data_IF_318130971772
#
_entry.id   IF_318130971772
#
_cell.length_a   1.000
_cell.length_b   1.000
_cell.length_c   1.000
_cell.angle_alpha   90.00
_cell.angle_beta   90.00
_cell.angle_gamma   90.00
#
_symmetry.space_group_name_H-M   'P 1'
#
loop_
_entity.id
_entity.type
_entity.pdbx_description
1 polymer ?
#
# COMPACT_ATOMS: atom_id res chain seq x y z
N UNK A 1 7.45 10.49 11.80
CA UNK A 1 7.66 9.27 11.35
C UNK A 1 8.40 8.64 10.38
N UNK A 2 9.16 7.42 11.20
CA UNK A 2 10.29 6.67 9.90
C UNK A 2 8.93 5.79 9.00
N UNK A 3 8.86 5.84 7.64
CA UNK A 3 8.15 4.89 6.47
C UNK A 3 9.37 4.39 5.60
N UNK A 4 9.46 3.23 5.41
CA UNK A 4 9.67 2.40 4.30
C UNK A 4 9.51 1.60 3.40
N UNK A 5 9.06 2.56 2.09
CA UNK A 5 8.15 1.76 1.46
C UNK A 5 9.37 0.66 0.40
N UNK A 6 8.55 -0.31 -0.07
CA UNK A 6 8.64 -1.19 -1.17
C UNK A 6 7.84 -1.28 -2.13
N UNK A 7 8.21 -1.39 -3.80
CA UNK A 7 7.33 -1.22 -5.14
C UNK A 7 7.11 -2.56 -4.62
N UNK A 8 5.49 -2.77 -5.01
CA UNK A 8 5.18 -4.05 -5.30
C UNK A 8 4.64 -3.83 -7.05
N UNK A 9 4.56 -4.83 -7.58
CA UNK A 9 4.29 -4.82 -9.12
C UNK A 9 2.94 -5.39 -9.17
N UNK A 10 2.26 -5.55 -8.75
CA UNK A 10 0.72 -6.26 -8.58
C UNK A 10 -0.45 -5.44 -8.60
N UNK A 11 -1.41 -5.73 -9.44
CA UNK A 11 -2.70 -4.79 -9.50
C UNK A 11 -2.49 -2.93 -9.12
N UNK A 12 -3.72 -3.43 -8.30
CA UNK A 12 -4.06 -1.46 -7.87
C UNK A 12 -2.97 -1.23 -6.73
N UNK A 13 -2.35 -2.21 -5.92
CA UNK A 13 -1.25 -1.96 -5.18
C UNK A 13 0.35 -1.54 -5.71
N UNK A 14 0.85 0.20 -5.28
CA UNK A 14 1.95 0.22 -5.93
C UNK A 14 2.76 0.01 -5.07
N UNK A 15 2.76 -0.06 -3.70
CA UNK A 15 3.65 0.55 -2.78
C UNK A 15 2.88 -0.58 -1.44
N UNK A 16 4.17 -1.53 -0.83
CA UNK A 16 3.88 -1.66 0.52
C UNK A 16 4.60 -0.93 1.91
N UNK A 17 4.17 -0.36 2.66
CA UNK A 17 4.78 0.76 3.32
C UNK A 17 5.36 -0.09 4.54
N UNK A 18 6.16 0.31 5.40
CA UNK A 18 6.47 -0.47 6.76
C UNK A 18 7.13 1.07 7.50
N UNK A 19 6.33 1.18 8.82
CA UNK A 19 6.35 1.92 9.74
C UNK A 19 7.05 2.08 11.03
N UNK A 20 7.83 2.98 11.88
CA UNK A 20 8.68 2.93 13.17
C UNK A 20 7.75 3.17 13.47
N UNK A 21 6.70 2.98 14.55
CA UNK A 21 5.72 3.82 15.31
C UNK A 21 6.18 3.94 16.80
N UNK A 22 7.01 2.70 17.39
CA UNK A 22 8.56 3.41 18.43
C UNK A 22 9.68 3.02 18.48
N UNK A 23 10.67 2.81 19.36
CA UNK A 23 11.47 2.15 19.26
C UNK A 23 12.02 0.97 18.98
N UNK A 24 12.33 0.45 17.85
CA UNK A 24 12.34 -1.01 17.81
C UNK A 24 11.15 -1.71 17.45
N UNK A 25 10.28 -1.04 17.04
CA UNK A 25 8.68 -1.16 17.09
C UNK A 25 7.95 -1.10 15.55
N UNK A 26 7.85 -1.70 14.99
CA UNK A 26 7.29 -1.70 13.65
C UNK A 26 5.87 -2.31 13.46
N UNK A 27 5.28 -1.54 12.30
CA UNK A 27 3.55 -1.96 11.97
C UNK A 27 3.93 -1.82 10.28
N UNK A 28 3.57 -3.45 10.13
CA UNK A 28 3.96 -4.05 8.07
C UNK A 28 2.27 -3.62 7.59
N UNK A 29 2.77 -4.51 6.28
CA UNK A 29 1.85 -4.60 5.55
C UNK A 29 0.98 -3.39 4.90
N UNK A 30 1.35 -1.94 5.80
CA UNK A 30 0.00 -0.92 5.04
C UNK A 30 0.22 -0.76 3.50
N UNK A 31 -0.85 -1.00 3.10
CA UNK A 31 -0.93 -0.74 1.34
C UNK A 31 -0.95 0.63 0.74
N UNK A 32 -0.30 1.01 -0.27
CA UNK A 32 -0.33 1.99 -0.46
C UNK A 32 -1.25 1.66 -1.99
N UNK A 33 -2.55 2.33 -2.67
CA UNK A 33 -3.39 1.73 -3.60
C UNK A 33 -3.23 2.86 -4.38
N UNK A 34 -3.66 2.93 -5.72
CA UNK A 34 -3.80 4.23 -6.66
C UNK A 34 -5.10 3.48 -7.65
N UNK A 35 -5.98 4.71 -6.91
CA UNK A 35 -7.63 4.45 -7.69
C UNK A 35 -7.73 5.25 -8.89
N UNK A 36 -7.50 5.44 -10.13
CA UNK A 36 -7.53 6.36 -10.57
C UNK A 36 -7.21 7.79 -10.40
N UNK A 37 -5.60 8.13 -9.98
CA UNK A 37 -4.91 8.87 -9.61
C UNK A 37 -5.07 9.16 -8.57
N UNK A 38 -5.71 8.72 -7.95
CA UNK A 38 -5.74 8.94 -5.89
C UNK A 38 -5.04 7.83 -5.25
N UNK A 39 -4.24 8.60 -4.60
CA UNK A 39 -3.43 7.68 -3.31
C UNK A 39 -4.12 7.20 -2.25
N UNK A 40 -4.46 5.86 -1.87
CA UNK A 40 -5.34 5.25 -0.82
C UNK A 40 -4.05 4.40 0.01
N UNK A 41 -4.54 4.74 1.42
CA UNK A 41 -3.66 4.14 2.65
C UNK A 41 -4.28 3.30 3.11
N UNK A 42 -4.10 2.00 2.99
CA UNK A 42 -5.05 0.89 3.73
C UNK A 42 -4.05 0.14 4.39
N UNK A 43 -4.55 -0.04 5.76
CA UNK A 43 -4.24 -0.40 6.84
C UNK A 43 -3.94 -2.01 7.21
N UNK A 44 -2.95 -2.60 7.87
CA UNK A 44 -3.10 -4.26 7.37
C UNK A 44 -4.70 -4.72 8.66
N UNK A 45 -4.94 -5.80 7.91
CA UNK A 45 -6.47 -6.65 8.06
C UNK A 45 -5.66 -7.77 7.78
N UNK A 46 -6.62 -8.77 9.17
CA UNK A 46 -6.53 -9.86 9.09
C UNK A 46 -7.68 -10.95 8.58
N UNK A 47 -7.63 -11.98 7.52
CA UNK A 47 -9.30 -12.71 7.65
C UNK A 47 -8.99 -13.75 8.24
N UNK A 48 -10.11 -14.50 8.69
CA UNK A 48 -9.95 -15.87 9.68
C UNK A 48 -11.41 -16.41 9.32
N UNK A 49 -11.13 -17.71 9.71
CA UNK A 49 -12.13 -18.34 9.49
C UNK A 49 -12.89 -18.88 10.57
N UNK A 50 -14.00 -18.38 11.30
CA UNK A 50 -15.13 -18.55 12.40
C UNK A 50 -15.62 -19.99 12.58
N UNK A 51 -15.86 -20.29 13.83
CA UNK A 51 -16.65 -21.63 13.99
C UNK A 51 -17.62 -21.77 12.91
N UNK A 52 -18.30 -20.99 12.64
CA UNK A 52 -19.17 -20.75 11.40
C UNK A 52 -19.14 -20.97 9.92
N UNK A 53 -17.88 -21.03 10.16
CA UNK A 53 -17.19 -21.29 8.22
C UNK A 53 -17.27 -20.02 7.94
N UNK A 54 -17.90 -18.94 8.19
CA UNK A 54 -17.78 -17.40 7.89
C UNK A 54 -16.38 -16.74 7.85
N UNK A 55 -15.74 -15.86 6.42
CA UNK A 55 -15.08 -15.22 6.86
C UNK A 55 -15.26 -14.40 7.62
N UNK A 56 -14.17 -14.11 8.32
CA UNK A 56 -14.00 -12.66 9.59
C UNK A 56 -13.07 -11.75 9.06
N UNK A 57 -13.19 -10.71 9.52
CA UNK A 57 -11.72 -9.60 9.23
C UNK A 57 -11.46 -8.67 10.14
N UNK A 58 -10.42 -8.58 10.98
CA UNK A 58 -9.70 -7.89 11.89
C UNK A 58 -8.99 -6.87 11.62
N UNK A 59 -8.90 -5.63 11.78
CA UNK A 59 -8.01 -4.60 11.98
C UNK A 59 -7.23 -5.00 12.48
N UNK A 60 -6.08 -4.78 12.30
CA UNK A 60 -4.72 -5.06 13.03
C UNK A 60 -4.35 -3.61 13.80
N UNK A 61 -4.67 -2.95 13.08
CA UNK A 61 -4.77 -1.53 14.16
C UNK A 61 -5.73 -0.61 13.83
N UNK A 62 -6.33 -0.06 15.50
CA UNK A 62 -7.42 0.26 15.59
C UNK A 62 -6.86 2.50 16.02
N UNK A 63 -7.38 3.55 15.78
CA UNK A 63 -7.28 4.41 16.55
C UNK A 63 -8.33 4.94 17.31
N UNK A 64 -8.43 6.04 18.23
CA UNK A 64 -8.91 6.65 19.26
C UNK A 64 -9.97 6.95 18.55
N UNK A 65 -9.95 7.84 17.23
CA UNK A 65 -11.01 8.49 16.12
C UNK A 65 -10.70 8.45 14.81
N UNK A 66 -11.25 8.89 14.24
CA UNK A 66 -11.40 8.99 12.86
C UNK A 66 -10.39 9.99 12.70
N UNK A 67 -9.95 10.90 13.38
CA UNK A 67 -9.00 12.27 13.26
C UNK A 67 -7.72 11.80 13.30
N UNK A 68 -7.08 11.25 14.19
CA UNK A 68 -5.80 10.53 14.43
C UNK A 68 -5.83 9.29 13.36
N UNK A 69 -6.83 8.61 12.92
CA UNK A 69 -6.13 8.00 11.43
C UNK A 69 -6.22 8.96 9.99
N UNK A 70 -6.60 10.02 10.44
CA UNK A 70 -6.99 10.80 8.92
C UNK A 70 -5.08 11.26 8.74
N UNK A 71 -4.67 11.82 9.74
CA UNK A 71 -3.16 12.52 10.20
C UNK A 71 -2.18 11.31 10.05
N UNK A 72 -2.15 9.81 10.34
CA UNK A 72 -1.39 8.77 10.01
C UNK A 72 -1.66 8.63 7.84
N UNK A 73 -3.20 9.04 7.71
CA UNK A 73 -2.67 8.49 5.94
C UNK A 73 -2.42 9.70 5.21
N UNK A 74 -2.46 10.94 5.85
CA UNK A 74 -2.01 12.35 5.21
C UNK A 74 -0.64 12.23 5.28
N UNK A 75 0.09 11.86 6.73
CA UNK A 75 1.99 11.78 6.32
C UNK A 75 2.23 10.67 5.65
N UNK A 76 1.66 9.36 5.54
CA UNK A 76 1.84 8.35 4.77
C UNK A 76 1.81 8.84 3.51
N UNK A 77 0.43 9.35 2.93
CA UNK A 77 0.84 9.72 1.10
C UNK A 77 1.61 10.76 0.73
N UNK A 78 1.98 12.02 1.99
CA UNK A 78 3.17 13.04 1.63
C UNK A 78 4.67 12.19 2.10
N UNK A 79 4.65 11.04 2.57
CA UNK A 79 5.97 10.28 2.37
C UNK A 79 6.37 9.68 1.34
N UNK A 80 5.32 9.23 0.72
CA UNK A 80 4.73 8.14 -0.20
C UNK A 80 5.16 8.91 -1.57
N UNK A 81 4.61 10.31 -1.65
CA UNK A 81 5.17 11.00 -3.07
C UNK A 81 6.39 11.36 -3.08
N UNK A 82 6.99 12.18 -2.02
CA UNK A 82 8.31 12.22 -1.76
C UNK A 82 9.19 10.91 -2.67
N UNK A 83 9.16 9.59 -2.05
CA UNK A 83 9.84 8.32 -2.25
C UNK A 83 9.52 8.41 -3.47
N UNK A 84 8.69 8.43 -4.33
CA UNK A 84 7.72 8.06 -5.21
C UNK A 84 8.57 8.70 -6.52
N UNK A 85 9.28 10.85 -6.22
CA UNK A 85 9.68 11.27 -6.98
C UNK A 85 11.27 10.80 -7.06
N UNK A 86 12.07 10.15 -6.50
CA UNK A 86 12.99 9.43 -5.98
C UNK A 86 13.32 7.87 -6.88
N UNK A 87 12.02 7.00 -6.63
CA UNK A 87 12.09 5.94 -7.13
C UNK A 87 10.88 5.87 -8.26
N UNK A 88 11.30 6.20 -9.27
CA UNK A 88 10.17 6.07 -10.57
C UNK A 88 9.88 4.57 -10.64
N UNK A 89 8.61 4.39 -10.90
CA UNK A 89 7.55 2.97 -11.80
C UNK A 89 8.65 3.07 -13.29
N UNK A 90 9.56 1.88 -12.89
CA UNK A 90 9.66 1.63 -14.29
C UNK A 90 8.99 0.29 -15.10
N UNK A 91 8.36 1.34 -16.05
CA UNK A 91 7.16 0.85 -16.54
C UNK A 91 7.88 -0.35 -17.42
N UNK A 92 8.17 -1.18 -17.51
CA UNK A 92 8.65 -2.61 -18.15
C UNK A 92 7.66 -2.51 -19.19
N UNK A 93 7.74 -2.13 -19.92
CA UNK A 93 6.72 -2.34 -21.51
C UNK A 93 6.84 -4.13 -21.31
N UNK A 94 5.65 -4.80 -21.27
CA UNK A 94 5.86 -6.17 -21.78
C UNK A 94 5.90 -6.03 -22.92
N UNK A 95 7.29 -6.13 -23.59
CA UNK A 95 7.45 -6.32 -25.32
C UNK A 95 7.18 -7.80 -26.02
N UNK A 96 5.65 -8.65 -25.25
CA UNK A 96 4.63 -9.26 -26.02
C UNK A 96 3.38 -8.76 -26.83
N UNK A 97 3.86 -8.17 -28.01
CA UNK A 97 3.52 -7.97 -29.17
C UNK A 97 4.24 -7.37 -29.81
N UNK A 98 5.23 -8.20 -30.08
CA UNK A 98 5.59 -7.87 -31.64
C UNK A 98 4.99 -9.20 -32.68
N UNK A 99 3.78 -8.89 -33.15
CA UNK A 99 3.41 -9.44 -34.62
C UNK A 99 2.16 -8.70 -34.69
N UNK A 100 2.02 -7.76 -35.78
CA UNK A 100 2.87 -7.98 -37.29
C UNK A 100 2.51 -6.48 -37.88
N UNK A 101 3.09 -5.63 -38.22
CA UNK A 101 2.72 -5.08 -39.42
C UNK A 101 4.21 -5.95 -40.70
N UNK A 102 3.16 -5.77 -41.75
CA UNK A 102 3.53 -6.07 -43.36
C UNK A 102 2.66 -6.60 -43.96
N UNK A 103 2.29 -6.05 -44.73
CA UNK A 103 1.32 -6.44 -46.55
C UNK A 103 0.13 -6.66 -46.29
#
# INVERSE_FOLDING_TARGET
MNIHFRDVQSGSVEARAVIQIADGVFLNEIAILNYDGEIVVEFPRKSFIGKSKRTHYIDIVTFEDNDKRIVWELQIKAAYQEWRKTNKKVLVYDKNNIDGGSS
#
